data_IF_661652858341
#
_entry.id   IF_661652858341
#
_cell.length_a   1.000
_cell.length_b   1.000
_cell.length_c   1.000
_cell.angle_alpha   90.00
_cell.angle_beta   90.00
_cell.angle_gamma   90.00
#
_symmetry.space_group_name_H-M   'P 1'
#
loop_
_entity.id
_entity.type
_entity.pdbx_description
1 polymer ?
#
# COMPACT_ATOMS: atom_id res chain seq x y z
N UNK A 1 65.08 7.66 -36.29
CA UNK A 1 64.73 7.11 -35.19
C UNK A 1 63.56 6.17 -34.71
N UNK A 2 64.70 4.85 -34.58
CA UNK A 2 63.83 3.63 -34.56
C UNK A 2 62.70 3.61 -33.43
N UNK A 3 61.71 2.87 -33.42
CA UNK A 3 61.69 1.19 -32.13
C UNK A 3 60.54 0.34 -32.43
N UNK A 4 60.67 -0.76 -32.77
CA UNK A 4 59.18 -1.29 -32.64
C UNK A 4 59.45 -2.58 -31.18
N UNK A 5 58.22 -3.46 -31.45
CA UNK A 5 58.28 -4.44 -30.48
C UNK A 5 56.95 -4.50 -29.28
N UNK A 6 56.40 -5.62 -29.49
CA UNK A 6 55.73 -6.25 -27.93
C UNK A 6 54.33 -6.13 -27.96
N UNK A 7 53.44 -6.59 -28.31
CA UNK A 7 52.61 -8.08 -28.16
C UNK A 7 52.18 -8.19 -25.99
N UNK A 8 50.32 -8.63 -25.95
CA UNK A 8 49.93 -9.34 -25.43
C UNK A 8 50.05 -8.82 -24.03
N UNK A 9 48.55 -9.47 -23.47
CA UNK A 9 47.59 -9.58 -22.44
C UNK A 9 48.05 -8.94 -20.89
N UNK A 10 46.84 -8.87 -20.01
CA UNK A 10 46.17 -9.57 -18.65
C UNK A 10 46.05 -8.67 -17.96
N UNK A 11 44.67 -8.78 -17.24
CA UNK A 11 44.35 -8.14 -16.47
C UNK A 11 44.97 -7.75 -15.36
N UNK A 12 43.88 -6.98 -14.45
CA UNK A 12 43.68 -7.16 -12.75
C UNK A 12 42.86 -5.94 -12.33
N UNK A 13 41.75 -6.01 -11.58
CA UNK A 13 41.22 -5.70 -10.63
C UNK A 13 40.99 -4.51 -9.86
N UNK A 14 39.92 -4.14 -9.68
CA UNK A 14 39.03 -3.26 -8.47
C UNK A 14 39.36 -1.97 -8.51
N UNK A 15 38.83 -1.06 -8.03
CA UNK A 15 37.99 -0.61 -7.02
C UNK A 15 36.81 0.46 -6.93
N UNK A 16 35.80 0.09 -6.51
CA UNK A 16 34.66 0.79 -6.25
C UNK A 16 35.06 2.54 -6.15
N UNK A 17 34.46 3.91 -6.46
CA UNK A 17 34.18 5.17 -6.18
C UNK A 17 32.55 5.39 -6.54
N UNK A 18 31.24 4.95 -5.85
CA UNK A 18 30.50 5.67 -5.43
C UNK A 18 30.41 6.70 -6.03
N UNK A 19 30.08 7.54 -6.69
CA UNK A 19 30.05 8.53 -7.14
C UNK A 19 28.37 9.13 -6.88
N UNK A 20 28.01 9.91 -5.75
CA UNK A 20 26.52 9.86 -5.01
C UNK A 20 26.02 10.71 -6.09
N UNK A 21 24.83 9.76 -6.48
CA UNK A 21 23.46 10.21 -7.13
C UNK A 21 22.97 11.59 -6.29
N UNK A 22 22.78 12.24 -6.33
CA UNK A 22 22.27 12.91 -6.17
C UNK A 22 20.58 13.03 -6.58
N UNK A 23 20.27 12.15 -5.50
CA UNK A 23 18.85 12.23 -5.63
C UNK A 23 18.18 13.62 -5.24
N UNK A 24 17.50 14.63 -5.78
CA UNK A 24 16.54 15.52 -5.89
C UNK A 24 15.77 15.43 -6.33
N UNK A 25 14.58 16.39 -6.76
CA UNK A 25 13.27 15.36 -6.80
C UNK A 25 12.61 16.04 -8.25
N UNK A 26 12.26 15.34 -8.89
CA UNK A 26 11.00 15.96 -10.18
C UNK A 26 11.17 14.68 -11.62
N UNK A 27 10.52 13.55 -11.08
CA UNK A 27 10.40 13.25 -12.20
C UNK A 27 8.86 13.00 -12.76
N UNK A 28 8.45 13.97 -13.21
CA UNK A 28 6.70 13.91 -13.79
C UNK A 28 6.53 12.67 -14.76
N UNK A 29 5.91 11.48 -14.47
CA UNK A 29 5.38 10.63 -14.81
C UNK A 29 5.17 9.19 -14.31
N UNK A 30 5.53 9.07 -13.24
CA UNK A 30 5.46 7.40 -12.49
C UNK A 30 4.06 7.69 -12.54
N UNK A 31 3.27 6.93 -12.61
CA UNK A 31 1.37 6.83 -12.31
C UNK A 31 1.96 7.18 -10.80
N UNK A 32 0.87 7.84 -9.80
CA UNK A 32 1.22 7.84 -8.52
C UNK A 32 0.71 6.55 -7.76
N UNK A 33 1.26 5.66 -7.14
CA UNK A 33 0.86 3.96 -6.86
C UNK A 33 0.29 4.76 -4.98
N UNK A 34 -1.08 4.65 -5.64
CA UNK A 34 -2.33 4.72 -4.20
C UNK A 34 -2.33 3.42 -3.69
N UNK A 35 -3.24 3.67 -2.20
CA UNK A 35 -3.56 2.75 -1.57
C UNK A 35 -4.71 2.44 -1.83
N UNK A 36 -4.67 0.85 -2.21
CA UNK A 36 -6.39 0.70 -2.27
C UNK A 36 -6.60 -0.49 -1.96
N UNK A 37 -8.45 -0.39 -1.49
CA UNK A 37 -8.75 -1.86 -0.65
C UNK A 37 -8.69 -2.87 -1.70
N UNK A 38 -8.80 -3.98 -1.03
CA UNK A 38 -8.51 -5.10 -1.45
C UNK A 38 -9.67 -5.96 -0.69
N UNK A 39 -11.40 -6.67 -1.02
CA UNK A 39 -11.70 -6.97 -0.36
C UNK A 39 -12.02 -8.88 -0.70
N UNK A 40 -11.30 -9.57 0.38
CA UNK A 40 -10.61 -10.43 1.05
C UNK A 40 -11.80 -11.68 1.43
N UNK A 41 -12.67 -10.92 2.06
CA UNK A 41 -14.38 -11.98 2.38
C UNK A 41 -15.65 -11.09 2.15
N UNK A 42 -16.31 -11.90 1.44
CA UNK A 42 -17.16 -10.77 0.93
C UNK A 42 -18.15 -10.65 2.62
N UNK A 43 -19.13 -9.76 2.74
CA UNK A 43 -20.24 -9.53 3.63
C UNK A 43 -21.21 -10.95 3.40
N UNK A 44 -21.83 -11.72 4.65
CA UNK A 44 -22.75 -12.66 4.37
C UNK A 44 -24.17 -11.59 4.54
N UNK A 45 -24.11 -10.88 4.60
CA UNK A 45 -25.67 -9.55 4.48
C UNK A 45 -25.80 -9.57 3.05
N UNK A 46 -26.63 -10.41 2.19
CA UNK A 46 -27.09 -10.03 0.90
C UNK A 46 -27.79 -9.04 0.27
N UNK A 47 -28.03 -8.28 2.05
CA UNK A 47 -29.34 -7.45 1.63
C UNK A 47 -28.47 -6.21 1.63
N UNK A 48 -28.26 -5.13 1.23
CA UNK A 48 -27.91 -3.45 0.83
C UNK A 48 -26.18 -3.69 0.75
N UNK A 49 -26.04 -3.21 -0.43
CA UNK A 49 -25.36 -2.43 -0.79
C UNK A 49 -25.52 -0.98 -0.29
N UNK A 50 -25.20 -1.11 1.26
CA UNK A 50 -25.22 0.21 1.86
C UNK A 50 -23.99 1.54 1.35
N UNK A 51 -24.29 2.46 0.47
CA UNK A 51 -23.01 3.32 0.66
C UNK A 51 -21.72 3.58 1.16
N UNK A 52 -21.75 2.83 2.31
CA UNK A 52 -20.65 3.08 3.15
C UNK A 52 -19.93 1.78 3.23
N UNK A 53 -20.04 0.60 2.61
CA UNK A 53 -19.28 -0.51 2.15
C UNK A 53 -18.37 -0.37 1.50
N UNK A 54 -16.71 -0.62 2.03
CA UNK A 54 -15.74 -0.46 0.69
C UNK A 54 -15.92 -1.21 -0.18
N UNK A 55 -15.47 -1.01 -1.39
CA UNK A 55 -15.08 -2.09 -2.40
C UNK A 55 -13.85 -1.87 -3.05
N UNK A 56 -13.22 -3.18 -3.91
CA UNK A 56 -12.43 -3.65 -4.15
C UNK A 56 -11.66 -2.26 -5.32
N UNK A 57 -10.94 -1.46 -4.64
CA UNK A 57 -10.64 -0.51 -5.71
C UNK A 57 -11.05 1.01 -5.38
N UNK A 58 -11.46 0.89 -4.15
CA UNK A 58 -11.90 2.30 -3.76
C UNK A 58 -10.07 2.73 -2.84
N UNK A 59 -9.75 4.34 -2.91
CA UNK A 59 -8.57 4.77 -2.70
C UNK A 59 -8.80 4.80 -1.19
N UNK A 60 -7.80 4.98 -0.24
CA UNK A 60 -7.54 4.83 0.93
C UNK A 60 -6.99 6.37 1.02
N UNK A 61 -7.78 7.42 1.57
CA UNK A 61 -7.30 8.32 2.15
C UNK A 61 -6.81 8.68 3.37
N UNK A 62 -7.54 8.55 4.40
CA UNK A 62 -7.22 8.46 5.97
C UNK A 62 -7.24 7.03 6.30
N UNK A 63 -6.90 6.77 7.82
CA UNK A 63 -6.25 5.80 8.18
C UNK A 63 -6.20 5.91 9.74
N UNK A 64 -6.95 5.84 10.35
CA UNK A 64 -6.89 6.59 12.19
C UNK A 64 -6.94 5.16 13.07
N UNK A 65 -5.85 4.93 13.76
CA UNK A 65 -5.45 3.69 14.68
C UNK A 65 -5.46 4.26 15.99
N UNK A 66 -6.58 4.09 16.52
CA UNK A 66 -6.81 4.67 17.90
C UNK A 66 -6.67 6.36 18.00
N UNK A 67 -5.13 7.10 18.72
CA UNK A 67 -4.90 8.03 18.23
C UNK A 67 -4.15 8.74 17.32
N UNK A 68 -3.53 7.67 16.68
CA UNK A 68 -2.59 7.82 15.53
C UNK A 68 -3.62 8.04 13.87
N UNK A 69 -2.99 9.32 13.24
CA UNK A 69 -4.16 9.66 11.68
C UNK A 69 -2.98 9.23 10.96
N UNK A 70 -3.24 8.15 10.19
CA UNK A 70 -1.36 8.43 8.93
C UNK A 70 -2.70 8.66 7.53
N UNK A 71 -2.67 9.39 7.19
CA UNK A 71 -2.43 10.12 5.47
C UNK A 71 -2.45 10.05 4.17
N UNK A 72 -2.91 9.47 3.54
CA UNK A 72 -2.56 9.62 1.71
C UNK A 72 -1.58 10.93 1.52
N UNK A 73 -0.25 10.86 0.54
CA UNK A 73 -0.04 9.42 0.08
C UNK A 73 1.32 9.12 1.06
N UNK A 74 0.70 7.41 1.53
CA UNK A 74 1.54 6.39 2.12
C UNK A 74 2.71 6.05 2.14
N UNK A 75 3.86 6.45 2.93
CA UNK A 75 5.09 6.46 2.67
C UNK A 75 5.59 5.21 2.45
N UNK A 76 6.19 4.39 1.26
CA UNK A 76 6.76 2.81 1.05
C UNK A 76 5.10 2.20 0.84
N UNK A 77 3.67 2.77 0.09
CA UNK A 77 2.91 2.31 0.00
C UNK A 77 2.20 1.03 1.12
N UNK A 78 1.28 0.05 0.93
CA UNK A 78 1.36 -1.62 1.46
C UNK A 78 2.10 -1.42 2.58
N UNK A 79 3.33 -1.40 2.24
CA UNK A 79 4.26 -1.96 3.05
C UNK A 79 4.66 -1.09 4.22
N UNK A 80 4.43 -0.02 4.18
CA UNK A 80 4.40 1.44 5.00
C UNK A 80 2.96 0.81 6.28
N UNK A 81 2.22 1.17 5.55
CA UNK A 81 0.99 0.55 6.20
C UNK A 81 0.86 -0.59 7.11
N UNK A 82 1.52 -1.40 6.38
CA UNK A 82 1.70 -2.89 7.17
C UNK A 82 2.54 -2.78 8.68
N UNK A 83 3.28 -1.61 8.33
CA UNK A 83 4.21 -1.65 9.34
C UNK A 83 3.57 -0.63 10.54
N UNK A 84 2.94 -0.18 10.29
CA UNK A 84 2.03 0.28 11.08
C UNK A 84 1.05 -0.08 11.84
N UNK A 85 0.24 -0.84 11.09
CA UNK A 85 -0.70 -2.07 11.42
C UNK A 85 0.27 -2.13 12.72
N UNK A 86 1.34 -3.35 12.29
CA UNK A 86 2.10 -4.53 13.20
C UNK A 86 2.02 -3.61 14.21
N UNK A 87 2.70 -2.29 14.11
CA UNK A 87 2.95 -1.90 15.71
C UNK A 87 2.28 -1.10 16.34
N UNK A 88 0.80 -1.27 15.71
CA UNK A 88 -0.51 -0.77 16.78
C UNK A 88 -1.00 -2.17 17.27
N UNK A 89 -0.74 -3.12 16.21
CA UNK A 89 -1.40 -4.32 16.93
C UNK A 89 -0.40 -4.92 18.07
N UNK A 90 0.89 -4.44 18.63
CA UNK A 90 1.60 -4.87 19.36
C UNK A 90 1.03 -4.61 20.30
N UNK A 91 0.88 -3.05 20.64
CA UNK A 91 0.41 -1.63 21.64
C UNK A 91 -1.30 -2.03 21.70
N UNK A 92 -1.32 -3.53 21.33
CA UNK A 92 -2.96 -3.83 21.63
C UNK A 92 -4.00 -2.35 21.34
N UNK A 93 -3.45 -1.72 20.21
CA UNK A 93 -4.34 -0.71 19.73
C UNK A 93 -4.58 -1.38 18.47
N UNK A 94 -6.41 -1.78 18.19
CA UNK A 94 -6.84 -2.84 16.97
C UNK A 94 -8.03 -1.81 16.82
N UNK A 95 -8.47 -0.98 17.40
CA UNK A 95 -9.73 -0.24 16.90
C UNK A 95 -8.83 0.94 15.24
N UNK A 96 -9.79 0.63 14.23
CA UNK A 96 -9.32 1.59 13.19
C UNK A 96 -10.19 1.95 11.87
N UNK A 97 -10.43 2.92 11.89
CA UNK A 97 -11.20 3.35 10.67
C UNK A 97 -10.78 3.92 9.56
N UNK A 98 -10.86 3.53 8.73
CA UNK A 98 -10.45 4.06 7.41
C UNK A 98 -11.56 4.34 6.16
N UNK A 99 -10.82 5.62 5.81
CA UNK A 99 -11.86 7.06 4.89
C UNK A 99 -11.29 6.20 3.69
N UNK A 100 -11.67 5.93 2.64
CA UNK A 100 -12.29 6.06 1.61
C UNK A 100 -12.70 7.30 0.42
N UNK A 101 -11.80 6.85 -0.70
CA UNK A 101 -12.66 7.87 -2.20
C UNK A 101 -13.02 7.04 -3.06
N UNK A 102 -14.20 6.72 -3.02
CA UNK A 102 -14.66 6.43 -4.71
C UNK A 102 -13.90 7.01 -6.17
N UNK A 103 -13.61 6.34 -6.63
CA UNK A 103 -13.42 6.71 -8.53
C UNK A 103 -14.10 6.33 -8.96
N UNK A 104 -15.05 7.92 -9.66
CA UNK A 104 -15.92 7.38 -10.91
C UNK A 104 -17.03 8.20 -10.54
N UNK A 105 -17.33 8.65 -8.72
CA UNK A 105 -18.47 8.76 -8.68
C UNK A 105 -18.27 10.87 -8.99
N UNK A 106 -19.26 11.23 -9.44
CA UNK A 106 -19.56 12.89 -10.30
C UNK A 106 -19.13 13.54 -9.03
N UNK A 107 -19.28 13.19 -7.95
CA UNK A 107 -18.67 13.99 -6.36
C UNK A 107 -17.88 13.45 -5.61
N UNK A 108 -16.53 13.61 -5.24
CA UNK A 108 -15.61 12.93 -4.34
C UNK A 108 -16.80 12.07 -3.04
N UNK A 109 -17.12 10.37 -3.22
CA UNK A 109 -18.24 9.50 -2.20
C UNK A 109 -17.14 9.74 -1.34
N UNK A 110 -16.98 9.81 0.09
CA UNK A 110 -16.31 9.30 0.98
C UNK A 110 -17.03 7.83 1.50
N UNK A 111 -16.04 6.84 2.30
CA UNK A 111 -17.05 6.13 2.68
C UNK A 111 -16.03 5.83 3.42
N UNK A 112 -16.45 5.38 4.80
CA UNK A 112 -15.62 4.99 6.61
C UNK A 112 -16.09 3.76 6.81
N UNK A 113 -15.04 3.05 6.61
CA UNK A 113 -14.92 1.48 7.60
C UNK A 113 -14.39 1.77 8.59
N UNK A 114 -15.00 1.14 9.92
CA UNK A 114 -14.85 1.05 11.05
C UNK A 114 -14.63 -0.78 11.42
N UNK A 115 -13.35 -0.78 11.29
CA UNK A 115 -12.63 -2.34 11.30
C UNK A 115 -12.14 -2.34 12.47
N UNK A 116 -11.75 -3.85 13.01
CA UNK A 116 -10.55 -4.28 13.60
C UNK A 116 -9.60 -4.82 13.40
N UNK A 117 -8.27 -4.47 13.67
CA UNK A 117 -6.65 -5.18 13.21
C UNK A 117 -6.56 -6.50 13.33
N UNK A 118 -7.18 -7.49 12.62
CA UNK A 118 -6.50 -8.72 12.97
C UNK A 118 -5.73 -9.19 12.14
N UNK A 119 -4.30 -10.42 12.52
CA UNK A 119 -3.42 -11.13 11.69
C UNK A 119 -4.42 -11.91 11.17
N UNK A 120 -3.57 -11.96 9.62
CA UNK A 120 -4.23 -12.75 8.22
C UNK A 120 -3.76 -14.06 8.49
N UNK A 121 -3.83 -14.55 7.61
CA UNK A 121 -3.22 -15.93 7.37
C UNK A 121 -1.69 -15.28 6.23
N UNK A 122 -0.46 -16.35 6.80
CA UNK A 122 0.86 -15.88 6.60
C UNK A 122 1.09 -16.31 5.10
N UNK A 123 0.86 -15.55 4.15
CA UNK A 123 1.44 -15.79 3.06
C UNK A 123 2.73 -15.70 2.63
N UNK A 124 3.47 -16.77 2.41
CA UNK A 124 4.59 -16.98 2.55
C UNK A 124 5.84 -15.79 3.42
N UNK A 125 5.60 -16.35 4.99
CA UNK A 125 6.33 -16.14 6.21
C UNK A 125 6.22 -14.72 6.40
N UNK A 126 5.64 -14.26 5.55
CA UNK A 126 5.02 -12.40 6.32
C UNK A 126 3.86 -12.40 7.12
N UNK A 127 3.68 -11.81 8.20
CA UNK A 127 2.31 -11.61 8.63
C UNK A 127 1.82 -10.37 8.42
N UNK A 128 0.28 -10.82 7.31
CA UNK A 128 -0.15 -9.60 6.62
C UNK A 128 -1.13 -9.16 7.74
N UNK A 129 -1.52 -7.86 7.99
CA UNK A 129 -2.55 -7.63 9.02
C UNK A 129 -3.99 -7.34 8.07
N UNK A 130 -5.30 -7.28 8.34
CA UNK A 130 -6.24 -7.41 7.37
C UNK A 130 -7.27 -6.61 8.54
N UNK A 131 -8.20 -5.97 7.73
CA UNK A 131 -9.19 -5.74 8.93
C UNK A 131 -10.63 -6.54 8.50
N UNK A 132 -10.60 -6.52 9.62
CA UNK A 132 -12.48 -7.13 9.72
C UNK A 132 -12.96 -6.15 9.95
N UNK A 133 -14.27 -5.91 9.32
CA UNK A 133 -15.49 -4.72 10.04
C UNK A 133 -15.86 -5.31 11.33
N UNK A 134 -16.61 -4.10 12.42
CA UNK A 134 -17.06 -4.27 13.53
C UNK A 134 -17.99 -4.75 13.59
N UNK A 135 -19.18 -3.96 12.44
CA UNK A 135 -20.46 -4.63 12.66
C UNK A 135 -20.98 -5.72 11.36
N UNK A 136 -19.77 -6.32 10.57
CA UNK A 136 -19.80 -7.81 10.00
C UNK A 136 -18.91 -8.38 10.43
N UNK A 137 -18.67 -9.26 11.16
CA UNK A 137 -17.04 -10.21 11.23
C UNK A 137 -16.93 -11.00 9.94
N UNK A 138 -18.06 -11.74 9.18
CA UNK A 138 -17.26 -12.42 7.99
C UNK A 138 -17.10 -11.24 6.63
N UNK A 139 -16.92 -9.66 7.00
CA UNK A 139 -16.86 -8.78 6.16
C UNK A 139 -15.11 -8.73 6.25
N UNK A 140 -14.41 -8.60 5.36
CA UNK A 140 -12.65 -8.80 5.75
C UNK A 140 -12.03 -8.33 4.55
N UNK A 141 -11.33 -6.95 4.62
CA UNK A 141 -10.40 -6.34 3.84
C UNK A 141 -9.26 -6.15 3.82
N UNK A 142 -8.59 -5.95 2.54
CA UNK A 142 -6.51 -5.92 2.96
C UNK A 142 -6.29 -4.75 2.09
N UNK A 143 -5.39 -4.47 2.13
CA UNK A 143 -4.55 -2.79 1.42
C UNK A 143 -3.97 -3.50 -0.26
N UNK A 144 -3.93 -3.01 -0.88
CA UNK A 144 -3.40 -3.24 -2.05
C UNK A 144 -2.19 -2.04 -2.57
N UNK A 145 -1.15 -2.06 -3.66
CA UNK A 145 -1.15 -0.85 -3.79
C UNK A 145 -1.06 -0.82 -5.68
N UNK A 146 -1.71 -0.24 -5.56
CA UNK A 146 -2.35 -0.09 -6.90
C UNK A 146 -2.60 1.44 -7.80
N UNK A 147 -2.56 1.85 -9.24
CA UNK A 147 -2.44 3.61 -9.77
C UNK A 147 -3.78 3.75 -9.60
N UNK A 148 -3.98 4.90 -10.01
CA UNK A 148 -5.04 5.37 -9.76
C UNK A 148 -6.37 4.48 -10.93
N UNK A 149 -5.52 4.53 -12.40
CA UNK A 149 -6.21 3.88 -13.28
C UNK A 149 -6.82 2.61 -12.84
N UNK A 150 -6.08 2.08 -12.46
CA UNK A 150 -6.40 0.43 -12.27
C UNK A 150 -7.45 0.24 -11.25
N UNK A 151 -7.84 1.78 -10.26
CA UNK A 151 -8.97 1.66 -9.20
C UNK A 151 -10.32 2.25 -9.97
N UNK A 152 -10.18 3.34 -10.60
CA UNK A 152 -11.06 3.06 -11.88
C UNK A 152 -11.65 1.94 -13.05
N UNK A 153 -10.44 1.47 -13.12
CA UNK A 153 -10.90 -0.32 -14.10
C UNK A 153 -11.60 -0.52 -13.05
N UNK A 154 -11.73 -0.87 -11.59
CA UNK A 154 -12.60 -1.61 -10.87
C UNK A 154 -13.85 -1.40 -10.46
N UNK A 155 -14.22 -0.46 -11.08
CA UNK A 155 -15.37 0.31 -10.38
C UNK A 155 -16.67 0.53 -11.26
#
# INVERSE_FOLDING_TARGET
MPMDLSRLSSSSSDSSRFSAVSSSPSSKGSAAVVLSIECLKGSSKADEWTGDMLQTGDIVEELRIGNMIVKSPFRNGKSGVQKVLHSSYKQKETSIRVRVRRVGAEEDEFAELQACLVPGDQLVGRKQYVLRAIDDPNYAVGFVDRTERDCLNLQ
#
